data_IF_937507357115
#
_entry.id   IF_937507357115
#
_cell.length_a   1.000
_cell.length_b   1.000
_cell.length_c   1.000
_cell.angle_alpha   90.00
_cell.angle_beta   90.00
_cell.angle_gamma   90.00
#
_symmetry.space_group_name_H-M   'P 1'
#
loop_
_entity.id
_entity.type
_entity.pdbx_description
1 polymer ?
#
# COMPACT_ATOMS: atom_id res chain seq x y z
N UNK A 1 -2.88 -11.16 8.23
CA UNK A 1 -3.07 -9.89 8.34
C UNK A 1 -2.78 -10.10 10.28
N UNK A 2 -3.34 -11.08 10.89
CA UNK A 2 -3.63 -11.10 12.18
C UNK A 2 -2.39 -11.44 12.87
N UNK A 3 -1.38 -12.21 12.16
CA UNK A 3 -0.06 -12.30 12.82
C UNK A 3 0.84 -11.29 12.90
N UNK A 4 0.45 -10.14 11.70
CA UNK A 4 1.37 -9.06 11.87
C UNK A 4 0.60 -7.94 12.65
N UNK A 5 -0.62 -7.59 12.47
CA UNK A 5 -1.22 -6.85 13.18
C UNK A 5 -2.49 -7.50 14.03
N UNK A 6 -2.26 -7.74 14.81
CA UNK A 6 -3.32 -8.75 15.87
C UNK A 6 -4.15 -7.89 16.62
N UNK A 7 -4.11 -6.82 16.57
CA UNK A 7 -5.69 -5.60 16.95
C UNK A 7 -6.48 -5.71 16.07
N UNK A 8 -6.12 -6.20 14.44
CA UNK A 8 -7.15 -6.10 13.48
C UNK A 8 -8.13 -7.34 13.58
N UNK A 9 -9.12 -6.84 14.06
CA UNK A 9 -10.09 -8.24 14.53
C UNK A 9 -11.31 -8.46 13.46
N UNK A 10 -11.77 -7.27 12.32
CA UNK A 10 -12.32 -7.45 11.36
C UNK A 10 -11.95 -7.06 10.07
N UNK A 11 -11.25 -8.11 9.12
CA UNK A 11 -10.51 -7.99 7.93
C UNK A 11 -11.36 -8.95 6.77
N UNK A 12 -11.94 -7.72 5.91
CA UNK A 12 -12.19 -9.05 4.85
C UNK A 12 -11.87 -8.71 3.84
N UNK A 13 -11.34 -9.95 2.87
CA UNK A 13 -10.76 -10.03 2.02
C UNK A 13 -11.90 -10.31 0.42
N UNK A 14 -11.73 -9.81 -0.31
CA UNK A 14 -11.95 -10.22 -1.67
C UNK A 14 -10.96 -10.25 -3.02
N UNK A 15 -10.55 -11.50 -3.36
CA UNK A 15 -9.33 -11.64 -4.44
C UNK A 15 -10.08 -12.00 -5.61
N UNK A 16 -9.83 -11.57 -6.60
CA UNK A 16 -10.31 -11.77 -8.26
C UNK A 16 -8.93 -12.12 -8.91
N UNK A 17 -8.58 -12.94 -9.56
CA UNK A 17 -7.98 -12.93 -10.95
C UNK A 17 -8.26 -12.15 -12.20
N UNK A 18 -7.54 -11.25 -12.42
CA UNK A 18 -7.32 -10.36 -13.78
C UNK A 18 -6.33 -10.88 -14.67
N UNK A 19 -7.15 -10.32 -16.20
CA UNK A 19 -5.96 -11.25 -16.82
C UNK A 19 -4.89 -9.49 -17.30
N UNK A 20 -4.14 -9.21 -16.28
CA UNK A 20 -2.43 -8.39 -16.29
C UNK A 20 -1.30 -9.26 -16.06
N UNK A 21 -0.10 -9.14 -16.31
CA UNK A 21 1.00 -9.68 -16.66
C UNK A 21 1.65 -9.75 -15.59
N UNK A 22 1.65 -8.25 -14.98
CA UNK A 22 2.51 -7.69 -13.53
C UNK A 22 1.66 -6.75 -12.72
N UNK A 23 1.89 -7.15 -11.49
CA UNK A 23 2.02 -5.76 -10.86
C UNK A 23 0.18 -6.51 -9.26
N UNK A 24 0.22 -6.47 -8.73
CA UNK A 24 -0.93 -6.19 -7.32
C UNK A 24 -1.84 -5.29 -7.46
N UNK A 25 -2.98 -4.60 -7.82
CA UNK A 25 -3.67 -3.92 -7.09
C UNK A 25 -4.79 -3.95 -6.59
N UNK A 26 -5.04 -3.36 -5.30
CA UNK A 26 -5.98 -3.19 -4.19
C UNK A 26 -6.87 -1.96 -4.26
N UNK A 27 -8.54 -2.09 -4.04
CA UNK A 27 -9.03 -1.05 -3.52
C UNK A 27 -8.88 -1.22 -1.97
N UNK A 28 -8.92 -0.64 -1.22
CA UNK A 28 -9.11 -0.54 0.27
C UNK A 28 -9.23 0.55 0.96
N UNK A 29 -10.51 -0.34 1.62
CA UNK A 29 -11.25 0.62 2.41
C UNK A 29 -10.60 0.56 4.28
N UNK A 30 -10.31 1.24 5.04
CA UNK A 30 -9.90 1.28 6.14
C UNK A 30 -10.68 2.04 7.19
N UNK A 31 -11.47 1.59 8.49
CA UNK A 31 -12.14 2.16 9.22
C UNK A 31 -11.51 2.17 10.55
N UNK A 32 -11.90 3.77 11.13
CA UNK A 32 -11.40 3.73 12.42
C UNK A 32 -12.17 3.81 13.33
N UNK A 33 -11.92 3.66 14.62
CA UNK A 33 -12.55 4.35 16.09
C UNK A 33 -12.60 5.97 16.27
N UNK A 34 -11.40 6.52 15.57
CA UNK A 34 -11.14 7.67 16.01
C UNK A 34 -11.00 8.65 14.90
N UNK A 35 -11.45 9.62 14.70
CA UNK A 35 -10.87 10.75 13.62
C UNK A 35 -9.75 10.87 12.95
N UNK A 36 -9.78 10.47 11.37
CA UNK A 36 -8.50 11.03 10.65
C UNK A 36 -8.60 11.76 9.86
N UNK A 37 -7.95 12.21 9.49
CA UNK A 37 -7.72 13.09 8.49
C UNK A 37 -6.54 12.55 7.60
N UNK A 38 -7.40 12.33 6.26
CA UNK A 38 -6.95 11.74 4.81
C UNK A 38 -5.67 12.79 4.73
N UNK A 39 -5.28 13.54 5.14
CA UNK A 39 -4.33 14.66 4.39
C UNK A 39 -3.18 14.04 5.43
N UNK A 40 -3.43 13.92 6.56
CA UNK A 40 -2.49 13.42 7.53
C UNK A 40 -2.00 11.97 7.07
N UNK A 41 -3.27 11.68 6.96
CA UNK A 41 -2.15 10.09 5.96
C UNK A 41 -1.66 10.07 4.91
N UNK A 42 -1.81 11.07 3.67
CA UNK A 42 -1.27 11.46 2.85
C UNK A 42 0.17 12.26 3.11
N UNK A 43 0.64 12.67 4.13
CA UNK A 43 1.57 13.65 4.64
C UNK A 43 2.39 12.07 5.54
N UNK A 44 1.96 11.19 6.21
CA UNK A 44 2.85 10.14 6.67
C UNK A 44 3.49 9.29 5.34
N UNK A 45 2.32 8.86 4.38
CA UNK A 45 3.09 8.15 3.19
C UNK A 45 4.42 9.26 2.00
N UNK A 46 3.50 10.17 2.12
CA UNK A 46 5.24 10.94 1.84
C UNK A 46 5.95 11.20 2.02
N UNK A 47 6.29 10.86 3.60
CA UNK A 47 7.27 10.49 4.19
C UNK A 47 8.49 9.27 4.21
N UNK A 48 7.09 8.06 3.96
CA UNK A 48 8.16 6.97 3.64
C UNK A 48 8.18 6.63 2.36
N UNK A 49 9.86 5.78 2.15
CA UNK A 49 10.30 6.20 1.14
C UNK A 49 10.35 4.56 0.55
N UNK A 50 9.57 3.71 1.49
CA UNK A 50 8.79 3.05 0.48
C UNK A 50 7.83 3.19 -0.20
N UNK A 51 7.10 4.16 -0.19
CA UNK A 51 5.46 4.17 -0.83
C UNK A 51 5.63 5.49 -1.76
N UNK A 52 5.21 5.60 -2.58
CA UNK A 52 4.82 6.60 -3.73
C UNK A 52 3.41 7.00 -3.38
N UNK A 53 2.84 8.19 -2.99
CA UNK A 53 1.71 8.58 -3.47
C UNK A 53 1.51 9.80 -4.03
N UNK A 54 0.47 9.47 -5.30
CA UNK A 54 0.19 10.08 -6.58
C UNK A 54 -1.38 10.54 -6.30
N UNK A 55 -1.84 12.00 -5.99
CA UNK A 55 -2.91 12.74 -5.59
C UNK A 55 -3.59 12.96 -6.69
N UNK A 56 -2.83 13.29 -7.99
CA UNK A 56 -3.79 13.65 -9.55
C UNK A 56 -3.88 12.70 -9.78
N UNK A 57 -2.86 11.31 -10.49
CA UNK A 57 -2.70 10.48 -11.25
C UNK A 57 -3.39 8.67 -10.24
N UNK A 58 -4.54 7.92 -11.21
CA UNK A 58 -4.62 7.08 -10.58
C UNK A 58 -3.45 5.69 -11.32
N UNK A 59 -3.03 5.17 -10.34
CA UNK A 59 -1.77 4.41 -10.77
C UNK A 59 -2.58 2.98 -10.92
N UNK A 60 -1.94 2.35 -12.34
CA UNK A 60 -2.47 0.63 -12.62
C UNK A 60 -1.26 0.13 -12.76
N UNK A 61 -1.64 -1.44 -12.48
CA UNK A 61 -0.72 -2.06 -12.81
C UNK A 61 0.25 -2.30 -14.27
N UNK A 62 -0.34 -1.38 -15.15
CA UNK A 62 0.59 -1.49 -16.05
C UNK A 62 1.25 -0.18 -16.08
N UNK A 63 0.70 0.93 -15.56
CA UNK A 63 1.55 2.57 -15.46
C UNK A 63 2.18 2.41 -14.47
N UNK A 64 2.26 1.08 -13.29
CA UNK A 64 3.28 1.12 -12.54
C UNK A 64 4.57 0.27 -13.50
N UNK A 65 4.19 -0.49 -13.90
CA UNK A 65 5.39 -1.57 -14.33
C UNK A 65 5.70 -0.79 -16.19
N UNK A 66 5.07 0.62 -16.28
CA UNK A 66 6.16 1.45 -17.27
C UNK A 66 6.88 2.27 -16.50
N UNK A 67 6.42 2.89 -15.01
CA UNK A 67 7.34 3.60 -14.60
C UNK A 67 8.31 3.19 -14.17
N UNK A 68 8.48 1.79 -13.62
CA UNK A 68 9.62 0.95 -12.74
C UNK A 68 10.34 0.69 -13.70
N UNK A 69 9.81 0.38 -15.15
CA UNK A 69 11.08 -0.30 -16.33
C UNK A 69 12.22 0.30 -16.53
N UNK A 70 13.39 -0.40 -15.47
CA UNK A 70 14.97 0.08 -16.17
C UNK A 70 14.93 0.99 -14.21
N UNK A 71 13.64 1.02 -13.60
CA UNK A 71 14.33 1.76 -12.04
C UNK A 71 14.80 0.92 -11.11
N UNK A 72 15.78 1.35 -10.42
CA UNK A 72 17.19 0.31 -9.11
C UNK A 72 15.93 -0.14 -8.27
N UNK A 73 14.82 1.20 -7.87
CA UNK A 73 14.25 1.33 -6.49
C UNK A 73 12.75 1.05 -6.92
N UNK A 74 11.53 0.16 -6.64
CA UNK A 74 10.53 0.09 -7.04
C UNK A 74 9.94 -0.35 -5.30
N UNK A 75 8.30 0.42 -5.78
CA UNK A 75 7.38 1.40 -4.35
C UNK A 75 6.02 0.56 -4.31
N UNK A 76 5.45 0.96 -2.80
CA UNK A 76 4.13 0.76 -3.42
C UNK A 76 3.49 2.41 -3.83
N UNK A 77 2.75 1.90 -4.85
CA UNK A 77 1.86 3.51 -5.28
C UNK A 77 0.88 3.28 -4.57
N UNK A 78 0.56 4.73 -4.26
CA UNK A 78 -1.25 4.77 -3.45
C UNK A 78 -1.61 5.70 -4.60
N UNK A 79 -2.86 5.75 -4.71
CA UNK A 79 -3.54 6.97 -5.45
C UNK A 79 -4.91 6.57 -5.31
N UNK A 80 -5.30 8.11 -5.04
CA UNK A 80 -6.95 7.92 -4.83
C UNK A 80 -7.73 7.73 -3.46
N UNK A 81 -6.71 8.69 -2.77
CA UNK A 81 -7.62 8.47 -1.39
C UNK A 81 -8.71 9.45 -1.16
N UNK A 82 -9.25 9.16 -0.38
CA UNK A 82 -10.96 9.58 -0.25
C UNK A 82 -10.92 9.01 0.93
N UNK A 83 -11.71 10.40 1.59
CA UNK A 83 -11.92 10.68 3.09
C UNK A 83 -13.67 9.66 2.88
N UNK A 84 -13.57 8.88 3.81
CA UNK A 84 -15.06 8.27 3.85
C UNK A 84 -15.88 8.28 5.37
N UNK A 85 -16.50 9.86 5.52
CA UNK A 85 -16.75 9.92 6.55
C UNK A 85 -18.56 9.59 6.35
N UNK A 86 -19.47 9.15 7.12
CA UNK A 86 -20.56 9.04 7.24
C UNK A 86 -21.08 9.53 8.75
N UNK A 87 -22.27 9.69 9.60
CA UNK A 87 -22.34 9.82 10.79
C UNK A 87 -22.15 8.45 11.82
N UNK A 88 -21.67 7.53 11.16
CA UNK A 88 -21.51 6.35 12.08
C UNK A 88 -20.21 5.84 11.62
N UNK A 89 -19.59 5.93 10.73
CA UNK A 89 -18.21 5.40 10.29
C UNK A 89 -17.31 6.70 9.98
N UNK A 90 -15.94 6.74 10.34
CA UNK A 90 -14.66 7.62 9.67
C UNK A 90 -14.27 5.92 9.41
N UNK A 91 -13.81 6.48 7.84
CA UNK A 91 -12.73 5.39 6.79
C UNK A 91 -12.12 6.34 6.17
N UNK A 92 -11.10 5.98 5.77
CA UNK A 92 -10.26 6.00 4.49
C UNK A 92 -10.30 5.24 3.21
N UNK A 93 -10.34 5.29 2.04
CA UNK A 93 -10.36 4.56 0.85
C UNK A 93 -9.59 5.14 0.27
N UNK A 94 -8.27 4.31 -0.68
CA UNK A 94 -7.68 4.31 -1.80
C UNK A 94 -7.27 3.25 -2.09
N UNK A 95 -5.99 3.44 -3.97
CA UNK A 95 -5.77 2.38 -4.55
C UNK A 95 -4.76 2.43 -4.32
N UNK A 96 -4.32 1.17 -4.34
CA UNK A 96 -2.56 0.84 -4.33
C UNK A 96 -2.11 -0.23 -5.10
N UNK A 97 -0.99 -0.27 -5.78
CA UNK A 97 -0.22 -0.91 -6.62
C UNK A 97 0.89 -1.04 -6.43
N UNK A 98 1.53 -2.61 -6.41
CA UNK A 98 2.90 -2.54 -6.43
C UNK A 98 2.92 -3.75 -7.41
N UNK A 99 4.18 -4.20 -7.98
CA UNK A 99 5.11 -5.13 -8.53
C UNK A 99 5.16 -6.28 -7.27
N UNK A 100 4.74 -6.85 -7.60
CA UNK A 100 4.32 -8.11 -6.26
C UNK A 100 5.77 -8.50 -6.28
N UNK A 101 6.84 -9.16 -7.72
CA UNK A 101 7.46 -9.79 -7.20
C UNK A 101 8.97 -9.18 -7.15
N UNK A 102 9.14 -7.47 -7.39
CA UNK A 102 10.06 -6.85 -6.55
C UNK A 102 9.85 -6.07 -5.61
N UNK A 103 8.86 -5.38 -5.39
CA UNK A 103 8.33 -5.17 -4.04
C UNK A 103 7.84 -6.10 -2.86
N UNK A 104 7.00 -7.05 -3.09
CA UNK A 104 6.68 -7.42 -2.01
C UNK A 104 7.58 -8.81 -1.55
N UNK A 105 7.78 -9.31 -2.57
CA UNK A 105 8.65 -10.36 -2.60
C UNK A 105 10.06 -9.95 -2.56
N UNK A 106 10.31 -9.49 -3.15
CA UNK A 106 12.49 -9.51 -3.13
C UNK A 106 13.01 -8.42 -1.94
N UNK A 107 12.40 -7.11 -2.29
CA UNK A 107 12.81 -6.14 -1.75
C UNK A 107 12.43 -6.06 -0.32
N UNK A 108 10.91 -6.62 0.02
CA UNK A 108 10.44 -6.98 1.62
C UNK A 108 11.28 -7.65 2.44
N UNK A 109 11.61 -8.71 1.74
CA UNK A 109 12.63 -10.09 2.14
C UNK A 109 14.26 -9.45 1.87
N UNK A 110 14.53 -8.77 1.39
CA UNK A 110 15.96 -7.66 1.77
C UNK A 110 15.94 -6.88 3.11
N UNK A 111 14.81 -6.06 3.07
CA UNK A 111 14.51 -5.10 3.85
C UNK A 111 14.66 -6.02 5.38
N UNK A 112 13.69 -7.29 5.78
CA UNK A 112 13.69 -7.95 6.71
C UNK A 112 15.06 -8.40 6.86
N UNK A 113 15.92 -8.84 6.36
CA UNK A 113 17.24 -9.52 6.23
C UNK A 113 17.98 -8.34 7.07
N UNK A 114 18.62 -7.24 5.93
CA UNK A 114 18.63 -6.14 6.84
C UNK A 114 18.63 -5.65 8.28
N UNK A 115 17.55 -5.80 8.60
CA UNK A 115 17.11 -5.42 9.80
C UNK A 115 17.09 -6.98 10.73
N UNK A 116 17.38 -7.87 10.62
CA UNK A 116 17.49 -9.16 11.28
C UNK A 116 18.88 -8.84 11.67
N UNK A 117 20.00 -8.20 10.61
CA UNK A 117 21.43 -8.16 10.77
C UNK A 117 21.37 -7.36 11.55
N UNK A 118 21.00 -5.94 11.37
CA UNK A 118 21.44 -4.76 12.20
C UNK A 118 20.49 -4.90 13.89
N UNK A 119 19.83 -5.76 14.01
CA UNK A 119 19.14 -6.08 15.70
C UNK A 119 20.61 -7.12 16.28
N UNK A 120 21.47 -7.78 15.86
CA UNK A 120 22.43 -8.28 16.68
C UNK A 120 22.72 -9.98 16.41
N UNK A 121 21.99 -9.96 14.51
CA UNK A 121 23.03 -11.15 13.64
C UNK A 121 24.49 -10.28 13.24
#
# INVERSE_FOLDING_TARGET
MQKIFPQLDNVVFHQIQVPVFYGLAQQISAFFDYDVASEAVAEMWQQNSLIEYHPETQITPVINGENENGESEVKLHISNLNQRESAVENGIEFWSVADEQRFNLALMAVKLAELVYQSGY
#
